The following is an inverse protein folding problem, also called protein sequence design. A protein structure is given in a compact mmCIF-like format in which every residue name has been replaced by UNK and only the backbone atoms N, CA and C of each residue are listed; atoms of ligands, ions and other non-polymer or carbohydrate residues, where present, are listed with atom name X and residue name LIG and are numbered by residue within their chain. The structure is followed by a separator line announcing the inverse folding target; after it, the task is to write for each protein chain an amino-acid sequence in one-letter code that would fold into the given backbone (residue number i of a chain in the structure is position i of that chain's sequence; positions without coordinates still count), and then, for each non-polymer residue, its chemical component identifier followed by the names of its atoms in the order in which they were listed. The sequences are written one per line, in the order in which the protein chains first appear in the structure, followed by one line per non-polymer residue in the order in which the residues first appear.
data_IF_094139256860
#
_entry.id   IF_094139256860
#
_cell.length_a   1.000
_cell.length_b   1.000
_cell.length_c   1.000
_cell.angle_alpha   90.00
_cell.angle_beta   90.00
_cell.angle_gamma   90.00
#
_symmetry.space_group_name_H-M   'P 1'
#
loop_
_entity.id
_entity.type
_entity.pdbx_description
1 polymer ?
#
# COMPACT_ATOMS: atom_id res chain seq x y z
N UNK A 1 -20.78 12.16 12.94
CA UNK A 1 -20.33 13.76 12.78
C UNK A 1 -19.23 13.47 11.82
N UNK A 2 -18.61 12.88 12.96
CA UNK A 2 -17.04 12.91 12.13
C UNK A 2 -16.91 11.79 11.02
N UNK A 3 -17.22 10.92 11.30
CA UNK A 3 -17.60 10.31 10.11
C UNK A 3 -17.49 10.40 8.49
N UNK A 4 -18.91 12.04 8.66
CA UNK A 4 -18.77 12.58 7.33
C UNK A 4 -17.73 13.68 6.50
N UNK A 5 -16.75 13.49 7.49
CA UNK A 5 -15.76 14.35 7.24
C UNK A 5 -14.37 13.62 7.20
N UNK A 6 -14.61 11.91 7.40
CA UNK A 6 -13.72 10.75 7.21
C UNK A 6 -13.70 10.43 6.07
N UNK A 7 -12.69 10.51 5.04
CA UNK A 7 -11.95 9.92 3.87
C UNK A 7 -12.53 8.34 3.67
N UNK A 8 -13.52 7.91 2.78
CA UNK A 8 -13.44 7.04 2.95
C UNK A 8 -12.21 5.59 2.97
N UNK A 9 -10.94 6.32 2.38
CA UNK A 9 -9.88 5.70 2.99
C UNK A 9 -10.08 4.97 3.81
N UNK A 10 -9.54 5.74 5.17
CA UNK A 10 -9.61 5.92 6.75
C UNK A 10 -10.64 5.02 7.04
N UNK A 11 -11.61 4.81 7.01
CA UNK A 11 -13.03 4.26 6.94
C UNK A 11 -12.41 2.80 6.42
N UNK A 12 -12.91 2.20 5.36
CA UNK A 12 -11.88 1.13 5.07
C UNK A 12 -10.86 0.79 5.79
N UNK A 13 -9.24 1.38 5.58
CA UNK A 13 -8.81 0.95 6.59
C UNK A 13 -8.90 0.31 7.92
N UNK A 14 -10.09 0.87 8.46
CA UNK A 14 -10.19 0.23 9.64
C UNK A 14 -10.69 -0.57 9.37
N UNK A 15 -11.62 -1.15 8.83
CA UNK A 15 -12.59 -2.30 8.84
C UNK A 15 -11.34 -3.86 8.14
N UNK A 16 -10.91 -2.78 7.25
CA UNK A 16 -9.88 -4.24 6.64
C UNK A 16 -8.99 -4.68 6.96
N UNK A 17 -9.02 -3.94 8.47
CA UNK A 17 -6.90 -3.93 9.51
C UNK A 17 -8.12 -4.77 10.75
N UNK A 18 -9.55 -4.63 11.18
CA UNK A 18 -9.58 -5.66 12.16
C UNK A 18 -10.33 -6.67 11.68
N UNK A 19 -11.33 -7.15 9.85
CA UNK A 19 -10.81 -8.50 9.38
C UNK A 19 -9.40 -9.25 9.57
N UNK A 20 -8.46 -8.45 8.80
CA UNK A 20 -7.47 -8.92 8.78
C UNK A 20 -7.13 -9.86 10.56
N UNK A 21 -6.77 -8.72 11.56
CA UNK A 21 -6.33 -8.94 12.69
C UNK A 21 -7.40 -10.47 13.17
N UNK A 22 -8.70 -10.60 13.15
CA UNK A 22 -10.01 -11.77 13.39
C UNK A 22 -9.18 -13.04 12.20
N UNK A 23 -8.95 -12.73 11.39
CA UNK A 23 -8.09 -13.71 10.09
C UNK A 23 -6.96 -14.25 11.03
N UNK A 24 -6.29 -13.62 11.53
CA UNK A 24 -5.20 -13.92 12.21
C UNK A 24 -5.41 -14.50 13.67
N UNK A 25 -6.38 -14.49 14.02
CA UNK A 25 -6.69 -14.80 15.50
C UNK A 25 -6.12 -13.69 16.89
N UNK A 26 -6.04 -12.59 16.55
CA UNK A 26 -5.36 -11.65 17.71
C UNK A 26 -6.39 -10.42 17.72
N UNK A 27 -6.85 -10.68 18.87
CA UNK A 27 -8.15 -9.52 19.57
C UNK A 27 -7.51 -8.27 19.68
N UNK A 28 -8.10 -6.47 19.03
CA UNK A 28 -7.59 -5.99 19.29
C UNK A 28 -7.08 -5.24 21.02
N UNK A 29 -7.94 -5.94 21.85
CA UNK A 29 -7.36 -5.65 23.13
C UNK A 29 -6.08 -6.44 23.48
N UNK A 30 -5.72 -7.23 22.94
CA UNK A 30 -4.71 -8.00 23.47
C UNK A 30 -3.34 -7.18 22.40
N UNK A 31 -3.29 -6.18 21.80
CA UNK A 31 -2.45 -5.70 21.41
C UNK A 31 -2.80 -4.05 21.65
N UNK A 32 -3.15 -3.71 22.75
CA UNK A 32 -3.11 -2.25 23.56
C UNK A 32 -1.77 -2.03 24.26
N UNK A 33 -1.28 -0.90 23.82
CA UNK A 33 0.17 -0.78 24.23
C UNK A 33 1.17 -1.97 24.00
N UNK A 34 1.21 -2.32 23.38
CA UNK A 34 2.04 -3.25 22.19
C UNK A 34 2.80 -2.71 20.96
N UNK A 35 3.91 -3.19 20.48
CA UNK A 35 5.39 -2.38 19.84
C UNK A 35 4.00 -2.70 18.34
N UNK A 36 2.79 -3.17 18.31
CA UNK A 36 2.58 -3.10 16.69
C UNK A 36 2.43 -1.93 16.03
N UNK A 37 3.42 -2.32 14.71
CA UNK A 37 3.55 -1.28 13.61
C UNK A 37 2.56 -1.25 12.97
N UNK A 38 2.24 0.06 12.04
CA UNK A 38 1.30 0.33 11.55
C UNK A 38 2.17 1.05 9.93
N UNK A 39 2.32 0.67 8.81
CA UNK A 39 2.55 0.62 7.84
C UNK A 39 1.59 0.34 6.37
N UNK A 40 0.92 1.85 6.28
CA UNK A 40 -0.05 1.87 5.20
C UNK A 40 0.35 2.67 3.42
N UNK A 41 0.07 2.08 2.72
CA UNK A 41 0.31 2.69 1.59
C UNK A 41 -0.97 3.61 0.99
N UNK A 42 -0.73 5.03 1.09
CA UNK A 42 -1.92 5.57 0.75
C UNK A 42 -1.05 7.01 -0.18
N UNK A 43 -2.12 7.19 -1.00
CA UNK A 43 -1.43 8.10 -2.17
C UNK A 43 -2.39 9.08 -2.69
N UNK A 44 -3.98 8.99 -2.48
CA UNK A 44 -4.53 10.09 -3.08
C UNK A 44 -5.55 10.90 -1.80
N UNK A 45 -5.06 12.04 -2.18
CA UNK A 45 -6.31 13.23 -1.79
C UNK A 45 -7.38 13.76 -1.83
N UNK A 46 -7.54 12.73 -2.55
CA UNK A 46 -9.00 13.31 -3.40
C UNK A 46 -10.33 13.69 -2.75
N UNK A 47 -10.32 13.01 -1.75
CA UNK A 47 -11.44 13.52 -0.93
C UNK A 47 -11.39 14.95 -0.27
N UNK A 48 -10.17 14.81 0.13
CA UNK A 48 -9.42 16.06 1.08
C UNK A 48 -9.64 17.43 0.18
N UNK A 49 -9.82 17.53 -1.20
CA UNK A 49 -9.71 18.29 -2.29
C UNK A 49 -11.47 18.78 -2.70
N UNK A 50 -12.27 17.67 -2.20
CA UNK A 50 -13.86 17.66 -2.44
C UNK A 50 -14.06 18.63 -1.13
N UNK A 51 -13.87 18.27 0.15
CA UNK A 51 -14.28 18.57 1.23
C UNK A 51 -13.75 20.54 1.19
N UNK A 52 -12.65 20.66 0.84
CA UNK A 52 -12.17 22.11 1.08
C UNK A 52 -13.09 22.83 -0.10
N UNK A 53 -13.18 22.17 -0.89
CA UNK A 53 -14.07 22.87 -2.18
C UNK A 53 -14.96 23.79 -1.33
N UNK A 54 -16.13 23.02 -0.41
CA UNK A 54 -16.70 23.99 0.39
C UNK A 54 -16.49 25.27 0.64
N UNK A 55 -15.04 25.46 0.85
CA UNK A 55 -15.21 27.07 1.23
C UNK A 55 -14.84 26.62 3.12
N UNK A 56 -13.74 28.02 3.62
CA UNK A 56 -13.46 27.99 4.99
C UNK A 56 -14.78 27.24 5.70
N UNK A 57 -15.71 28.06 5.56
CA UNK A 57 -16.93 28.18 6.74
C UNK A 57 -17.13 26.70 6.89
N UNK A 58 -17.25 25.74 6.10
CA UNK A 58 -17.61 24.41 6.03
C UNK A 58 -16.33 23.66 6.65
N UNK A 59 -15.44 24.08 7.12
CA UNK A 59 -14.58 23.05 8.04
C UNK A 59 -14.38 23.55 9.19
N UNK A 60 -14.29 22.12 9.75
CA UNK A 60 -13.99 21.75 11.29
C UNK A 60 -13.01 21.26 11.64
N UNK A 61 -12.72 20.68 12.82
CA UNK A 61 -11.43 20.09 13.82
C UNK A 61 -11.07 18.68 12.27
N UNK A 62 -12.52 17.84 12.19
CA UNK A 62 -12.57 17.07 11.58
C UNK A 62 -12.14 16.79 9.96
N UNK A 63 -12.63 17.94 9.49
CA UNK A 63 -12.33 17.77 8.18
C UNK A 63 -10.37 17.82 7.97
N UNK A 64 -9.94 18.17 9.19
CA UNK A 64 -8.10 18.15 8.82
C UNK A 64 -8.20 16.76 8.94
N UNK A 65 -8.48 16.24 10.54
CA UNK A 65 -8.23 14.91 10.61
C UNK A 65 -8.75 13.63 10.01
N UNK A 66 -9.94 14.12 9.54
CA UNK A 66 -10.89 13.23 8.56
C UNK A 66 -9.96 12.88 7.34
N UNK A 67 -9.24 14.13 6.49
CA UNK A 67 -8.75 13.88 5.13
C UNK A 67 -7.43 13.81 5.12
N UNK A 68 -6.56 13.89 5.91
CA UNK A 68 -4.95 13.50 6.28
C UNK A 68 -4.43 12.73 5.87
N UNK A 69 -3.91 12.17 4.98
CA UNK A 69 -2.74 10.57 4.73
C UNK A 69 -2.60 10.21 5.86
N UNK A 70 -1.76 10.36 6.86
CA UNK A 70 -0.73 10.10 7.95
C UNK A 70 -1.67 10.02 9.13
N UNK A 71 -3.18 10.63 9.23
CA UNK A 71 -3.83 10.11 9.89
C UNK A 71 -4.68 8.66 9.62
N UNK A 72 -4.84 8.42 8.46
CA UNK A 72 -5.25 7.34 8.27
C UNK A 72 -4.64 5.83 8.82
N UNK A 73 -3.04 6.11 8.89
CA UNK A 73 -2.51 4.74 9.86
C UNK A 73 -2.42 5.24 11.19
N UNK A 74 -2.60 6.95 11.39
CA UNK A 74 -2.24 7.08 13.24
C UNK A 74 -3.61 6.77 13.63
N UNK A 75 -4.56 7.43 12.83
CA UNK A 75 -6.11 6.48 13.25
C UNK A 75 -5.89 5.01 13.71
N UNK A 76 -5.49 4.20 12.62
CA UNK A 76 -5.77 3.08 13.22
C UNK A 76 -4.52 2.63 14.22
N UNK A 77 -3.78 2.76 14.46
CA UNK A 77 -2.81 2.94 15.71
C UNK A 77 -3.45 3.45 17.41
N UNK A 78 -4.17 4.73 16.91
CA UNK A 78 -4.71 5.05 18.01
C UNK A 78 -6.25 4.61 18.21
N UNK A 79 -7.59 4.12 17.62
CA UNK A 79 -8.37 2.92 17.91
C UNK A 79 -8.17 1.64 17.90
N UNK A 80 -6.99 1.10 17.72
CA UNK A 80 -6.52 -0.20 18.55
C UNK A 80 -5.16 0.01 19.63
N UNK A 81 -4.94 1.15 19.93
CA UNK A 81 -4.01 1.53 21.09
C UNK A 81 -2.74 0.72 20.66
N UNK A 82 -2.26 1.33 19.52
CA UNK A 82 -0.79 0.65 19.35
C UNK A 82 0.26 1.90 19.57
N UNK A 83 1.32 1.10 19.76
CA UNK A 83 2.78 2.14 19.93
C UNK A 83 3.61 1.62 19.18
N UNK A 84 3.72 1.16 18.23
CA UNK A 84 4.72 0.94 16.83
C UNK A 84 5.05 1.93 16.05
N UNK A 85 5.94 2.23 15.38
CA UNK A 85 5.96 3.03 14.73
C UNK A 85 4.74 2.66 13.44
N UNK A 86 4.00 4.04 13.21
CA UNK A 86 3.10 4.18 11.88
C UNK A 86 3.35 5.11 11.24
N UNK A 87 3.01 4.70 9.90
CA UNK A 87 3.34 5.66 8.62
C UNK A 87 2.59 5.29 7.94
N UNK A 88 2.13 6.88 6.97
CA UNK A 88 1.46 6.98 5.55
C UNK A 88 3.10 6.81 4.83
N UNK A 89 2.75 6.03 3.45
CA UNK A 89 3.45 5.96 2.53
C UNK A 89 2.95 6.19 1.39
N UNK A 90 3.45 7.43 0.51
CA UNK A 90 3.46 7.47 -0.85
C UNK A 90 4.40 7.53 -1.68
N UNK A 91 4.57 6.01 -2.64
CA UNK A 91 5.64 5.83 -3.59
C UNK A 91 5.13 5.48 -4.98
N UNK A 92 3.46 6.50 -4.97
CA UNK A 92 2.40 6.31 -5.82
C UNK A 92 2.26 4.63 -6.36
N UNK A 93 2.28 3.46 -7.43
CA UNK A 93 1.61 2.45 -7.95
C UNK A 93 2.46 1.52 -6.76
N UNK A 94 3.56 1.68 -5.79
CA UNK A 94 4.55 0.62 -5.14
C UNK A 94 4.14 0.83 -3.75
N UNK A 95 3.17 1.83 -3.67
CA UNK A 95 3.05 2.42 -1.74
C UNK A 95 2.47 1.23 -1.43
N UNK A 96 2.23 0.31 -1.46
CA UNK A 96 1.29 -0.98 -0.58
C UNK A 96 2.48 -2.22 -0.20
N UNK A 97 3.36 -1.77 -1.49
CA UNK A 97 4.93 -3.40 -1.36
C UNK A 97 5.97 -2.38 -0.61
N UNK A 98 5.72 -0.87 -0.89
CA UNK A 98 7.00 -0.27 0.18
C UNK A 98 6.29 -0.68 2.05
N UNK A 99 5.03 0.00 1.99
CA UNK A 99 4.61 -0.55 2.91
C UNK A 99 5.21 -1.89 3.49
N UNK A 100 4.54 -3.08 3.02
CA UNK A 100 5.39 -4.08 3.80
C UNK A 100 6.80 -4.26 3.52
N UNK A 101 7.57 -3.79 2.69
CA UNK A 101 8.90 -3.54 3.09
C UNK A 101 9.41 -3.04 4.39
N UNK A 102 8.35 -1.91 4.46
CA UNK A 102 9.32 -1.19 5.72
C UNK A 102 8.66 -2.14 6.99
N UNK A 103 7.60 -2.76 7.34
CA UNK A 103 6.96 -3.64 7.97
C UNK A 103 8.36 -4.73 8.40
N UNK A 104 8.47 -5.19 7.03
CA UNK A 104 9.35 -6.34 7.63
C UNK A 104 10.68 -6.03 7.81
N UNK A 105 10.85 -4.60 7.44
CA UNK A 105 12.38 -3.82 8.47
C UNK A 105 11.97 -3.77 9.78
N UNK A 106 10.82 -3.05 10.06
CA UNK A 106 10.23 -3.23 11.15
C UNK A 106 10.44 -3.92 12.03
N UNK A 107 9.75 -5.11 11.87
CA UNK A 107 9.42 -6.75 12.76
C UNK A 107 11.37 -7.08 12.66
N UNK A 108 12.09 -6.78 11.84
CA UNK A 108 13.49 -7.97 11.50
C UNK A 108 14.31 -6.75 12.69
N UNK A 109 14.46 -5.71 12.58
CA UNK A 109 15.20 -4.53 13.75
C UNK A 109 14.45 -4.85 14.70
N UNK A 110 13.22 -5.37 15.10
CA UNK A 110 12.78 -5.30 16.64
C UNK A 110 12.18 -4.36 17.43
N UNK A 111 11.57 -2.97 15.98
CA UNK A 111 11.13 -1.66 16.38
C UNK A 111 9.43 -2.55 16.44
N UNK A 112 9.26 -3.29 15.73
CA UNK A 112 7.91 -3.94 15.93
C UNK A 112 8.06 -5.42 16.28
N UNK A 113 6.85 -5.71 17.24
CA UNK A 113 6.74 -7.28 17.15
C UNK A 113 5.54 -8.17 16.64
N UNK A 114 4.79 -6.98 16.01
CA UNK A 114 3.27 -7.24 14.86
C UNK A 114 3.76 -6.20 14.04
N UNK A 115 3.05 -6.14 12.84
CA UNK A 115 2.99 -5.10 12.14
C UNK A 115 1.55 -5.35 11.10
N UNK A 116 0.90 -4.39 10.75
CA UNK A 116 -0.25 -3.96 10.17
C UNK A 116 0.42 -3.74 8.90
N UNK A 117 0.21 -4.01 7.65
CA UNK A 117 1.33 -3.63 6.30
C UNK A 117 -0.27 -3.58 5.44
N UNK A 118 -0.01 -2.88 4.63
CA UNK A 118 -0.63 -2.75 3.26
C UNK A 118 -0.89 -1.65 2.23
N UNK A 119 -2.41 -1.50 1.74
CA UNK A 119 -2.93 -0.20 1.35
C UNK A 119 -3.98 0.22 0.80
N UNK A 120 -4.38 1.16 0.75
CA UNK A 120 -6.01 1.65 -0.15
C UNK A 120 -5.99 2.87 -0.89
N UNK A 121 -6.86 2.69 -1.94
CA UNK A 121 -6.74 3.48 -3.20
C UNK A 121 -8.49 3.86 -3.08
N UNK A 122 -9.03 4.72 -3.68
CA UNK A 122 -10.23 5.45 -3.46
C UNK A 122 -10.43 6.45 -4.46
N UNK A 123 -11.07 6.54 -5.39
CA UNK A 123 -11.56 7.12 -6.69
C UNK A 123 -12.65 8.05 -6.19
N UNK A 124 -12.80 9.11 -5.33
CA UNK A 124 -13.73 10.14 -5.03
C UNK A 124 -14.20 11.02 -6.56
N UNK A 125 -13.16 11.77 -6.88
CA UNK A 125 -13.81 12.58 -8.20
C UNK A 125 -13.13 12.10 -9.51
N UNK A 126 -13.54 12.54 -10.41
CA UNK A 126 -13.66 11.83 -11.22
C UNK A 126 -12.29 12.92 -12.23
N UNK A 127 -11.98 13.91 -12.18
CA UNK A 127 -11.25 15.09 -12.34
C UNK A 127 -9.94 14.58 -12.60
N UNK A 128 -9.52 13.52 -11.29
CA UNK A 128 -8.28 12.81 -11.57
C UNK A 128 -7.49 11.79 -12.88
N UNK A 129 -8.85 11.84 -13.79
CA UNK A 129 -8.65 11.13 -14.55
C UNK A 129 -7.76 11.91 -16.18
N UNK A 130 -8.71 13.03 -16.00
CA UNK A 130 -8.02 13.81 -17.02
C UNK A 130 -6.36 14.44 -17.55
N UNK A 131 -5.68 14.44 -16.23
CA UNK A 131 -4.37 14.06 -16.43
C UNK A 131 -3.10 13.04 -17.09
N UNK A 132 -4.20 12.29 -16.46
CA UNK A 132 -4.26 10.34 -16.69
C UNK A 132 -4.18 10.30 -18.43
N UNK A 133 -5.37 10.52 -18.80
CA UNK A 133 -5.64 10.43 -20.43
C UNK A 133 -4.68 11.27 -21.33
N UNK A 134 -4.30 12.56 -20.52
CA UNK A 134 -3.29 13.29 -21.37
C UNK A 134 -2.07 12.81 -21.50
N UNK A 135 -1.56 12.08 -20.50
CA UNK A 135 -0.22 11.25 -20.56
C UNK A 135 -0.94 9.72 -21.32
N UNK A 136 -1.70 9.96 -21.54
CA UNK A 136 -1.75 8.30 -22.46
C UNK A 136 -1.79 7.11 -21.61
N UNK A 137 -2.33 7.33 -20.44
CA UNK A 137 -1.86 6.39 -19.36
C UNK A 137 -2.95 5.49 -19.39
N UNK A 138 -4.28 5.96 -19.54
CA UNK A 138 -5.27 4.99 -19.22
C UNK A 138 -5.37 4.27 -20.93
N UNK A 139 -6.08 2.86 -20.99
CA UNK A 139 -6.97 2.12 -21.56
C UNK A 139 -8.50 3.15 -21.93
N UNK A 140 -8.67 3.39 -23.73
CA UNK A 140 -9.79 3.82 -23.49
C UNK A 140 -11.16 2.82 -23.99
N UNK A 141 -10.12 1.15 -23.53
CA UNK A 141 -10.98 0.46 -24.03
C UNK A 141 -11.57 -0.23 -22.06
N UNK A 142 -11.54 0.77 -21.14
CA UNK A 142 -11.53 0.19 -20.34
C UNK A 142 -11.18 -1.44 -19.47
N UNK A 143 -9.84 -1.53 -20.15
CA UNK A 143 -9.17 -3.10 -19.37
C UNK A 143 -7.77 -2.51 -19.61
N UNK A 144 -7.21 -3.24 -18.38
CA UNK A 144 -5.42 -3.89 -18.52
C UNK A 144 -5.60 -4.76 -19.54
N UNK A 145 -4.94 -5.00 -20.21
CA UNK A 145 -4.77 -5.46 -20.88
C UNK A 145 -2.92 -6.81 -21.68
N UNK A 146 -2.81 -6.58 -20.28
CA UNK A 146 -1.30 -7.02 -19.78
C UNK A 146 -0.90 -8.05 -20.40
N UNK A 147 0.33 -7.51 -21.54
CA UNK A 147 0.87 -8.51 -22.68
C UNK A 147 0.57 -8.72 -23.72
N UNK A 148 -0.65 -8.48 -24.22
CA UNK A 148 -1.54 -8.01 -25.29
C UNK A 148 -0.96 -7.15 -26.33
N UNK A 149 -0.90 -7.70 -27.54
CA UNK A 149 -0.40 -6.67 -28.79
C UNK A 149 -1.05 -5.32 -28.49
N UNK A 150 -2.47 -5.55 -28.18
CA UNK A 150 -3.40 -4.39 -28.54
C UNK A 150 -3.48 -3.64 -27.04
N UNK A 151 -2.04 -3.82 -26.02
CA UNK A 151 -1.80 -3.03 -24.86
C UNK A 151 -1.91 -1.40 -24.84
N UNK A 152 -2.56 -0.81 -24.69
CA UNK A 152 -2.89 0.88 -24.75
C UNK A 152 -3.17 1.82 -23.36
N UNK A 153 -2.63 1.19 -22.27
CA UNK A 153 -3.08 1.81 -21.02
C UNK A 153 -3.99 1.04 -19.71
N UNK A 154 -3.72 1.19 -18.95
CA UNK A 154 -4.06 0.79 -17.62
C UNK A 154 -5.57 1.38 -17.26
N UNK A 155 -6.18 0.78 -16.36
CA UNK A 155 -7.59 1.17 -15.70
C UNK A 155 -7.39 1.43 -14.29
N UNK A 156 -7.83 2.88 -14.05
CA UNK A 156 -7.95 2.63 -12.26
C UNK A 156 -9.16 1.99 -11.56
N UNK A 157 -8.77 1.42 -10.56
CA UNK A 157 -9.57 0.50 -9.77
C UNK A 157 -9.49 1.21 -8.07
N UNK A 158 -10.52 0.72 -7.42
CA UNK A 158 -10.27 0.36 -6.33
C UNK A 158 -10.60 -0.42 -5.25
N UNK A 159 -9.63 -0.21 -4.25
CA UNK A 159 -9.84 -1.12 -2.96
C UNK A 159 -8.60 -0.97 -2.10
N UNK A 160 -8.95 -1.90 -0.88
CA UNK A 160 -8.40 -1.85 0.37
C UNK A 160 -7.54 -3.31 0.68
N UNK A 161 -6.62 -3.34 1.31
CA UNK A 161 -6.09 -4.93 1.63
C UNK A 161 -4.94 -4.68 2.87
N UNK A 162 -4.84 -5.32 3.71
CA UNK A 162 -3.90 -5.62 5.39
C UNK A 162 -3.96 -6.46 5.44
N UNK A 163 -2.42 -6.86 5.60
CA UNK A 163 -2.03 -7.89 6.00
C UNK A 163 -0.91 -7.92 7.18
N UNK A 164 -1.76 -9.27 8.50
CA UNK A 164 -0.52 -8.90 9.37
C UNK A 164 0.62 -9.46 9.28
N UNK A 165 1.52 -9.39 9.89
CA UNK A 165 3.04 -9.60 9.81
C UNK A 165 3.72 -9.50 11.22
N UNK A 166 4.36 -11.01 11.15
CA UNK A 166 5.40 -11.13 12.80
C UNK A 166 6.30 -12.13 12.16
N UNK A 167 7.23 -12.31 12.68
CA UNK A 167 8.71 -12.71 12.60
C UNK A 167 8.72 -14.59 12.31
N UNK A 168 8.43 -15.20 11.54
CA UNK A 168 8.22 -16.64 11.77
C UNK A 168 8.47 -17.22 12.98
N UNK A 169 9.53 -17.00 13.91
CA UNK A 169 9.83 -17.60 14.86
C UNK A 169 9.04 -17.30 15.96
N UNK A 170 8.38 -16.17 16.01
CA UNK A 170 7.55 -15.58 17.17
C UNK A 170 5.88 -15.91 16.35
N UNK A 171 5.61 -16.04 15.27
CA UNK A 171 4.41 -16.62 14.83
C UNK A 171 4.21 -18.14 15.21
N UNK A 172 5.62 -19.12 15.22
CA UNK A 172 5.33 -20.24 15.90
C UNK A 172 5.45 -20.49 17.07
N UNK A 173 6.34 -19.71 17.91
CA UNK A 173 6.31 -19.66 19.44
C UNK A 173 4.70 -19.38 20.00
N UNK A 174 3.83 -18.17 19.36
CA UNK A 174 2.61 -18.22 19.52
C UNK A 174 1.40 -18.91 19.13
N UNK A 175 1.71 -19.99 18.35
CA UNK A 175 1.04 -20.72 17.64
C UNK A 175 -0.09 -19.96 16.22
N UNK A 176 0.43 -19.04 16.17
CA UNK A 176 0.07 -18.39 14.94
C UNK A 176 -0.45 -18.68 14.06
N UNK A 177 -1.41 -18.97 13.12
CA UNK A 177 -1.32 -19.69 11.28
C UNK A 177 -0.55 -18.78 10.42
N UNK A 178 0.16 -19.40 9.56
CA UNK A 178 0.60 -18.75 8.80
C UNK A 178 0.79 -19.28 7.81
N UNK A 179 0.23 -18.32 6.62
CA UNK A 179 -0.64 -18.22 5.33
C UNK A 179 0.73 -18.35 3.92
N UNK A 180 1.78 -17.66 4.54
CA UNK A 180 2.91 -17.54 4.16
C UNK A 180 3.98 -16.89 4.04
N UNK A 181 5.08 -16.86 3.69
CA UNK A 181 6.38 -16.58 4.35
C UNK A 181 7.34 -15.43 3.26
N UNK A 182 7.00 -14.18 3.75
CA UNK A 182 8.02 -12.94 2.91
C UNK A 182 9.50 -13.09 3.25
N UNK A 183 9.92 -14.02 2.07
CA UNK A 183 11.24 -14.09 2.27
C UNK A 183 12.25 -13.03 2.34
N UNK A 184 12.22 -12.36 1.14
CA UNK A 184 13.06 -11.30 1.13
C UNK A 184 12.31 -9.95 0.26
N UNK A 185 12.60 -8.65 0.37
CA UNK A 185 12.06 -7.60 -0.72
C UNK A 185 13.31 -6.94 -0.91
N UNK A 186 13.09 -6.06 -1.85
CA UNK A 186 13.77 -4.67 -2.11
C UNK A 186 13.54 -3.40 -2.28
N UNK A 187 13.85 -2.27 -2.50
CA UNK A 187 13.27 -1.32 -3.25
C UNK A 187 14.06 -0.32 -3.75
N UNK A 188 14.15 0.29 -4.63
CA UNK A 188 15.12 1.30 -5.59
C UNK A 188 14.55 1.96 -6.26
N UNK A 189 15.61 3.01 -6.87
CA UNK A 189 14.86 4.19 -7.85
C UNK A 189 15.86 3.88 -9.50
N UNK A 190 14.01 4.13 -10.25
CA UNK A 190 15.00 4.09 -11.91
C UNK A 190 15.99 5.17 -12.09
N UNK A 191 16.03 6.49 -11.40
CA UNK A 191 17.21 7.25 -11.10
C UNK A 191 16.85 8.19 -12.17
N UNK A 192 17.83 8.22 -13.26
CA UNK A 192 17.66 9.46 -14.47
C UNK A 192 17.74 8.19 -15.53
N UNK A 193 16.49 8.03 -15.92
CA UNK A 193 15.70 6.87 -16.63
C UNK A 193 15.65 7.81 -18.59
N UNK A 194 15.03 7.58 -19.02
CA UNK A 194 14.50 8.28 -20.69
C UNK A 194 13.31 9.26 -20.62
N UNK A 195 12.37 9.26 -19.31
CA UNK A 195 11.56 10.27 -19.00
C UNK A 195 11.53 10.24 -17.35
N UNK A 196 10.80 10.90 -16.74
CA UNK A 196 10.44 10.74 -14.69
C UNK A 196 9.50 10.00 -14.60
N UNK A 197 8.74 9.45 -15.91
CA UNK A 197 7.53 8.41 -15.72
C UNK A 197 7.63 7.24 -17.22
N UNK A 198 9.29 6.86 -17.29
CA UNK A 198 9.58 6.25 -18.34
C UNK A 198 10.20 4.79 -17.24
N UNK A 199 9.78 3.42 -17.16
CA UNK A 199 10.42 2.34 -16.93
C UNK A 199 11.67 2.32 -17.29
N UNK A 200 12.60 2.07 -16.17
CA UNK A 200 14.13 1.32 -16.91
C UNK A 200 14.55 0.18 -16.11
N UNK A 201 14.19 -0.86 -17.47
CA UNK A 201 15.05 -1.96 -17.17
C UNK A 201 16.11 -2.48 -16.19
N UNK A 202 17.23 -1.70 -16.37
CA UNK A 202 18.40 -2.11 -15.58
C UNK A 202 18.09 -1.95 -14.29
N UNK A 203 16.96 -1.16 -13.89
CA UNK A 203 16.69 -0.54 -12.35
C UNK A 203 15.85 -2.06 -11.96
N UNK A 204 14.73 -2.04 -13.06
CA UNK A 204 13.74 -3.61 -12.20
C UNK A 204 14.80 -4.80 -12.24
N UNK A 205 15.94 -4.98 -13.18
CA UNK A 205 16.55 -6.75 -13.14
C UNK A 205 17.96 -5.98 -11.63
N UNK A 206 17.88 -5.18 -11.46
CA UNK A 206 18.73 -4.86 -10.42
C UNK A 206 17.87 -5.20 -9.13
N UNK A 207 16.70 -4.57 -9.41
CA UNK A 207 15.62 -4.86 -8.31
C UNK A 207 15.81 -6.16 -7.69
N UNK A 208 15.14 -7.08 -8.78
CA UNK A 208 14.89 -8.21 -8.86
C UNK A 208 15.97 -9.25 -8.14
N UNK A 209 17.37 -9.07 -8.34
CA UNK A 209 18.65 -9.59 -8.00
C UNK A 209 18.72 -9.36 -6.60
N UNK A 210 17.94 -7.78 -5.87
CA UNK A 210 18.69 -7.86 -4.47
C UNK A 210 17.64 -8.23 -4.20
N UNK A 211 16.03 -8.48 -4.43
CA UNK A 211 15.42 -8.87 -3.67
C UNK A 211 15.55 -10.06 -3.34
N UNK A 212 16.12 -11.43 -4.66
CA UNK A 212 16.18 -12.69 -4.28
C UNK A 212 17.61 -13.04 -3.62
N UNK A 213 18.51 -12.05 -3.33
CA UNK A 213 19.54 -11.77 -2.80
C UNK A 213 19.14 -12.14 -1.34
N UNK A 214 18.41 -11.13 -0.72
CA UNK A 214 17.57 -10.91 0.53
C UNK A 214 16.98 -11.79 0.53
N UNK A 215 16.33 -12.34 -0.52
CA UNK A 215 15.55 -13.87 0.23
C UNK A 215 16.58 -14.93 0.32
N UNK A 216 17.44 -14.74 0.14
CA UNK A 216 18.13 -16.13 0.17
C UNK A 216 17.64 -17.35 -1.26
N UNK A 217 17.16 -16.96 -2.30
CA UNK A 217 16.51 -17.70 -3.51
C UNK A 217 17.15 -17.57 -4.65
N UNK A 218 17.54 -18.80 -5.38
CA UNK A 218 18.42 -18.75 -6.49
C UNK A 218 16.86 -18.56 -7.37
N UNK A 219 16.95 -17.31 -8.73
CA UNK A 219 15.77 -17.50 -9.30
C UNK A 219 15.19 -18.74 -10.20
N UNK A 220 15.68 -19.66 -9.95
CA UNK A 220 15.01 -21.22 -11.01
C UNK A 220 14.58 -21.59 -9.87
N UNK A 221 14.33 -21.46 -8.74
CA UNK A 221 13.10 -21.55 -7.79
C UNK A 221 12.26 -21.05 -7.56
N UNK A 222 12.15 -19.55 -8.14
CA UNK A 222 10.65 -18.53 -8.61
C UNK A 222 10.02 -19.28 -9.78
N UNK A 223 8.61 -20.02 -8.95
CA UNK A 223 7.69 -20.86 -10.19
C UNK A 223 6.39 -19.50 -10.79
N UNK A 224 6.63 -18.49 -9.89
CA UNK A 224 5.33 -17.75 -10.31
C UNK A 224 6.24 -16.25 -10.34
N UNK A 225 5.37 -15.06 -11.56
CA UNK A 225 5.61 -14.00 -10.84
C UNK A 225 4.48 -12.94 -10.84
N UNK A 226 4.03 -12.62 -10.25
CA UNK A 226 2.79 -11.67 -10.17
C UNK A 226 3.21 -10.09 -10.98
N UNK A 227 2.93 -9.36 -12.01
CA UNK A 227 3.60 -8.29 -12.31
C UNK A 227 3.31 -6.70 -12.06
N UNK A 228 3.84 -6.18 -12.31
CA UNK A 228 3.22 -4.63 -12.25
C UNK A 228 2.55 -5.10 -13.41
N UNK A 229 2.85 -4.90 -14.53
CA UNK A 229 1.49 -5.60 -16.01
C UNK A 229 0.30 -4.77 -15.89
N UNK A 230 0.88 -3.12 -16.29
CA UNK A 230 -0.54 -2.07 -16.43
C UNK A 230 -0.85 -2.62 -17.39
N UNK A 231 -0.43 -3.02 -18.89
CA UNK A 231 -0.96 -3.21 -20.08
C UNK A 231 -0.42 -1.74 -20.86
N UNK A 232 0.46 -1.31 -20.68
CA UNK A 232 1.18 -0.05 -21.29
C UNK A 232 2.43 -1.01 -22.45
N UNK A 233 1.80 -0.39 -23.50
CA UNK A 233 2.96 -0.58 -24.72
C UNK A 233 4.57 -0.58 -24.54
N UNK A 234 4.81 0.82 -23.24
CA UNK A 234 6.60 1.04 -23.27
C UNK A 234 6.65 -0.18 -22.28
N UNK A 235 5.45 -0.26 -20.80
CA UNK A 235 5.91 -1.03 -19.35
C UNK A 235 5.81 -2.72 -19.43
N UNK A 236 5.05 -2.66 -20.24
CA UNK A 236 5.15 -4.55 -20.36
C UNK A 236 6.19 -5.03 -21.82
N UNK A 237 6.66 -4.83 -22.74
CA UNK A 237 8.02 -5.06 -23.19
C UNK A 237 9.63 -5.20 -22.30
#
# INVERSE_FOLDING_TARGET
REALEMDPQQRLVLEAAYEALEDAGHLPEQLKGSRTGVMLGVSSAEYQHHVFSAGPSHLDAYSLTGTMLSAAAGRLSYVLGLEGPSLSVDTACSSSLVAIHLACQSLRNGESALALAGGVNVIVIPTGMQPLAQMQAISPDGRCKTFDARANGYVRAEGCGIVVLKRLSDAQRDGDRVWALIRGSAVNQDGRSSGLTAPNVLSQAALLRTALASAGVSPSQVGYVETHGTGTTLGDP
#
